data_IF_578538408421
#
_entry.id   IF_578538408421
#
_cell.length_a   1.000
_cell.length_b   1.000
_cell.length_c   1.000
_cell.angle_alpha   90.00
_cell.angle_beta   90.00
_cell.angle_gamma   90.00
#
_symmetry.space_group_name_H-M   'P 1'
#
loop_
_entity.id
_entity.type
_entity.pdbx_description
1 polymer ?
#
# COMPACT_ATOMS: atom_id res chain seq x y z
N UNK A 1 -34.21 -3.07 -20.78
CA UNK A 1 -33.47 -2.66 -19.69
C UNK A 1 -34.19 -1.90 -18.45
N UNK A 2 -33.85 -2.85 -17.29
CA UNK A 2 -34.77 -3.19 -16.15
C UNK A 2 -35.38 -2.39 -15.38
N UNK A 3 -34.33 -1.30 -15.33
CA UNK A 3 -33.93 0.25 -14.15
C UNK A 3 -34.82 1.16 -14.47
N UNK A 4 -34.59 1.59 -15.90
CA UNK A 4 -34.69 2.92 -16.16
C UNK A 4 -33.16 3.83 -16.17
N UNK A 5 -32.07 3.35 -15.88
CA UNK A 5 -30.97 3.90 -15.80
C UNK A 5 -29.71 2.76 -16.25
N UNK A 6 -28.84 3.30 -16.95
CA UNK A 6 -27.21 2.58 -17.26
C UNK A 6 -26.36 2.83 -16.43
N UNK A 7 -25.17 2.32 -16.19
CA UNK A 7 -24.43 3.11 -15.64
C UNK A 7 -22.76 2.36 -16.14
N UNK A 8 -22.00 3.89 -16.35
CA UNK A 8 -20.50 3.72 -17.66
C UNK A 8 -19.93 4.23 -16.91
N UNK A 9 -18.30 4.08 -17.16
CA UNK A 9 -17.38 5.07 -16.66
C UNK A 9 -17.55 6.41 -17.05
N UNK A 10 -17.63 7.10 -15.74
CA UNK A 10 -17.57 8.79 -15.47
C UNK A 10 -16.42 9.25 -16.55
N UNK A 11 -16.53 10.61 -17.65
CA UNK A 11 -15.41 11.35 -18.01
C UNK A 11 -15.13 12.11 -17.72
N UNK A 12 -14.36 13.86 -18.01
CA UNK A 12 -14.11 14.64 -18.20
C UNK A 12 -15.19 15.31 -18.34
N UNK A 13 -16.02 15.23 -19.12
CA UNK A 13 -17.47 15.92 -19.16
C UNK A 13 -18.52 15.68 -18.19
N UNK A 14 -18.49 14.54 -17.76
CA UNK A 14 -19.35 14.31 -16.44
C UNK A 14 -18.94 15.36 -15.14
N UNK A 15 -18.18 16.20 -14.73
CA UNK A 15 -17.28 16.61 -13.89
C UNK A 15 -18.53 17.29 -13.13
N UNK A 16 -19.18 18.75 -13.72
CA UNK A 16 -20.20 19.55 -13.35
C UNK A 16 -21.30 18.56 -12.95
N UNK A 17 -21.64 17.67 -13.50
CA UNK A 17 -22.72 16.88 -13.08
C UNK A 17 -22.54 16.08 -11.83
N UNK A 18 -21.51 15.62 -12.04
CA UNK A 18 -21.05 15.08 -10.21
C UNK A 18 -20.80 16.45 -9.47
N UNK A 19 -20.63 17.43 -9.32
CA UNK A 19 -20.25 18.14 -8.39
C UNK A 19 -21.73 18.97 -8.48
N UNK A 20 -22.94 18.77 -9.23
CA UNK A 20 -24.77 19.41 -8.49
C UNK A 20 -25.13 18.08 -7.81
N UNK A 21 -24.53 16.63 -8.14
CA UNK A 21 -25.08 15.57 -7.54
C UNK A 21 -24.46 15.82 -6.20
N UNK A 22 -23.33 16.02 -5.83
CA UNK A 22 -22.98 16.01 -4.34
C UNK A 22 -23.46 17.27 -3.52
N UNK A 23 -23.22 18.15 -4.53
CA UNK A 23 -24.11 19.49 -3.74
C UNK A 23 -25.38 19.31 -3.08
N UNK A 24 -26.24 18.52 -4.01
CA UNK A 24 -27.57 17.96 -3.98
C UNK A 24 -27.76 16.74 -2.64
N UNK A 25 -26.86 16.08 -2.81
CA UNK A 25 -26.73 14.74 -1.72
C UNK A 25 -26.10 15.71 -0.47
N UNK A 26 -25.53 16.39 -0.39
CA UNK A 26 -24.67 16.90 0.61
C UNK A 26 -25.93 17.81 1.59
N UNK A 27 -26.96 18.14 1.07
CA UNK A 27 -27.87 18.58 1.86
C UNK A 27 -29.17 17.92 2.26
N UNK A 28 -28.81 16.37 2.33
CA UNK A 28 -29.55 15.26 3.04
C UNK A 28 -28.86 15.31 4.55
N UNK A 29 -27.82 16.22 5.10
CA UNK A 29 -27.16 15.92 6.03
C UNK A 29 -27.11 16.91 7.46
N UNK A 30 -28.18 18.24 6.25
CA UNK A 30 -28.83 19.17 7.33
C UNK A 30 -29.88 18.98 7.98
N UNK A 31 -29.38 19.50 9.43
CA UNK A 31 -30.27 18.67 10.98
C UNK A 31 -29.38 17.51 11.68
N UNK A 32 -28.51 16.86 10.46
CA UNK A 32 -28.02 15.69 10.91
C UNK A 32 -26.33 15.86 11.65
N UNK A 33 -25.76 16.83 10.42
CA UNK A 33 -24.42 16.86 10.44
C UNK A 33 -23.66 18.27 10.16
N UNK A 34 -22.72 18.71 10.34
CA UNK A 34 -22.19 20.30 9.86
C UNK A 34 -21.39 19.74 9.11
N UNK A 35 -21.20 19.75 7.31
CA UNK A 35 -20.37 19.19 6.99
C UNK A 35 -19.14 20.63 6.38
N UNK A 36 -18.36 20.21 5.99
CA UNK A 36 -17.24 21.57 6.06
C UNK A 36 -17.33 21.68 4.83
N UNK A 37 -17.01 23.25 3.85
CA UNK A 37 -17.27 23.55 2.28
C UNK A 37 -15.99 23.36 2.13
N UNK A 38 -15.92 22.66 0.68
CA UNK A 38 -15.07 22.32 0.35
C UNK A 38 -15.24 22.64 -1.02
N UNK A 39 -14.79 24.47 -1.55
CA UNK A 39 -14.76 24.89 -2.97
C UNK A 39 -13.53 24.23 -3.37
N UNK A 40 -13.57 23.25 -4.65
CA UNK A 40 -12.68 22.42 -5.33
C UNK A 40 -12.98 21.63 -6.40
N UNK A 41 -13.56 22.43 -7.51
CA UNK A 41 -13.96 22.08 -9.13
C UNK A 41 -12.85 21.50 -9.50
N UNK A 42 -11.99 21.96 -9.48
CA UNK A 42 -10.03 22.15 -10.08
C UNK A 42 -9.78 20.95 -9.50
N UNK A 43 -9.62 20.49 -8.31
CA UNK A 43 -9.33 18.97 -8.02
C UNK A 43 -10.40 18.27 -7.86
N UNK A 44 -11.62 18.27 -8.47
CA UNK A 44 -12.13 17.19 -8.68
C UNK A 44 -12.35 16.51 -10.44
N UNK A 45 -11.97 17.70 -10.90
CA UNK A 45 -11.38 17.23 -12.28
C UNK A 45 -10.47 16.29 -12.82
N UNK A 46 -9.44 16.89 -11.27
CA UNK A 46 -8.30 16.12 -11.51
C UNK A 46 -8.41 14.86 -10.61
N UNK A 47 -9.12 14.84 -9.89
CA UNK A 47 -9.56 13.57 -8.79
C UNK A 47 -9.95 12.37 -9.71
N UNK A 48 -10.85 12.55 -11.01
CA UNK A 48 -11.31 11.80 -11.85
C UNK A 48 -10.56 11.39 -12.95
N UNK A 49 -8.83 11.82 -12.81
CA UNK A 49 -8.04 11.67 -13.29
C UNK A 49 -7.00 10.95 -12.03
N UNK A 50 -7.24 10.76 -10.97
CA UNK A 50 -6.46 10.20 -10.08
C UNK A 50 -6.05 8.82 -10.40
N UNK A 51 -5.40 7.64 -9.72
CA UNK A 51 -5.03 6.80 -9.77
C UNK A 51 -6.46 6.06 -9.24
N UNK A 52 -6.95 5.43 -9.97
CA UNK A 52 -8.48 4.88 -9.54
C UNK A 52 -9.36 5.09 -10.84
N UNK A 53 -10.99 4.78 -10.28
CA UNK A 53 -11.65 4.97 -11.68
C UNK A 53 -13.25 5.69 -10.78
N UNK A 54 -14.15 6.43 -11.39
CA UNK A 54 -15.45 6.90 -11.24
C UNK A 54 -16.43 6.15 -12.35
N UNK A 55 -17.54 5.90 -11.96
CA UNK A 55 -18.71 5.26 -12.61
C UNK A 55 -19.75 6.43 -12.51
N UNK A 56 -20.59 6.28 -13.38
CA UNK A 56 -21.81 7.37 -13.34
C UNK A 56 -23.16 6.75 -13.75
N UNK A 57 -24.11 6.93 -12.99
CA UNK A 57 -25.78 6.13 -13.32
C UNK A 57 -26.31 7.28 -14.70
N UNK A 58 -26.76 7.18 -15.48
CA UNK A 58 -27.22 8.01 -16.12
C UNK A 58 -28.90 7.24 -16.73
N UNK A 59 -29.80 8.36 -16.93
CA UNK A 59 -30.97 8.14 -17.41
C UNK A 59 -30.81 7.43 -18.75
N UNK A 60 -32.47 7.46 -19.48
CA UNK A 60 -32.13 7.58 -21.11
C UNK A 60 -31.96 8.62 -21.85
N UNK A 61 -32.13 9.83 -20.96
CA UNK A 61 -31.76 11.01 -21.76
C UNK A 61 -30.20 11.20 -21.31
N UNK A 62 -29.54 10.77 -20.80
CA UNK A 62 -28.20 10.65 -20.66
C UNK A 62 -27.85 11.78 -19.56
N UNK A 63 -28.54 12.10 -18.51
CA UNK A 63 -28.86 12.79 -17.29
C UNK A 63 -28.36 12.12 -16.46
N UNK A 64 -27.45 12.44 -15.38
CA UNK A 64 -26.47 11.65 -14.38
C UNK A 64 -27.47 12.30 -13.56
N UNK A 65 -27.57 10.55 -12.61
CA UNK A 65 -28.25 10.34 -11.53
C UNK A 65 -27.73 10.05 -10.20
N UNK A 66 -26.69 9.93 -10.14
CA UNK A 66 -25.39 9.40 -9.04
C UNK A 66 -24.25 8.92 -9.54
N UNK A 67 -23.19 8.98 -8.91
CA UNK A 67 -21.75 8.23 -9.22
C UNK A 67 -21.17 7.80 -8.01
N UNK A 68 -19.70 6.80 -8.38
CA UNK A 68 -19.22 6.58 -7.25
C UNK A 68 -17.40 6.37 -7.58
N UNK A 69 -17.02 6.68 -7.24
CA UNK A 69 -15.26 6.99 -7.50
C UNK A 69 -14.75 6.44 -6.24
N UNK A 70 -13.64 5.56 -6.74
CA UNK A 70 -12.61 4.51 -5.98
C UNK A 70 -11.70 4.68 -6.37
N UNK A 71 -10.64 4.95 -5.42
CA UNK A 71 -9.09 5.36 -5.44
C UNK A 71 -8.51 4.35 -5.26
N UNK A 72 -7.32 4.21 -5.52
CA UNK A 72 -6.34 2.91 -5.93
C UNK A 72 -4.95 3.71 -4.67
N UNK A 73 -4.68 2.92 -3.82
CA UNK A 73 -3.46 3.31 -3.62
C UNK A 73 -2.54 2.14 -3.08
N UNK A 74 -1.30 1.66 -3.46
CA UNK A 74 -0.10 0.90 -3.25
C UNK A 74 -0.90 -0.63 -3.70
N UNK A 75 -1.76 -0.69 -5.00
CA UNK A 75 -2.44 -1.49 -5.88
C UNK A 75 -3.92 -2.06 -4.45
N UNK A 76 -4.00 -1.34 -3.66
CA UNK A 76 -5.42 -1.87 -2.91
C UNK A 76 -6.41 -0.68 -3.29
N UNK A 77 -7.37 -0.72 -3.09
CA UNK A 77 -8.94 -0.29 -3.90
C UNK A 77 -9.70 0.58 -2.40
N UNK A 78 -10.47 2.21 -2.45
CA UNK A 78 -10.90 2.83 -1.49
C UNK A 78 -12.22 3.66 -2.22
N UNK A 79 -13.50 2.92 -1.67
CA UNK A 79 -14.33 3.71 -2.35
C UNK A 79 -14.55 5.01 -1.34
N UNK A 80 -13.81 5.74 -1.86
CA UNK A 80 -13.99 7.45 -1.49
C UNK A 80 -15.30 7.87 -1.56
N UNK A 81 -16.14 7.63 -2.16
CA UNK A 81 -17.06 8.61 -2.44
C UNK A 81 -18.68 7.57 -3.47
N UNK A 82 -19.67 7.81 -3.10
CA UNK A 82 -21.29 7.40 -3.57
C UNK A 82 -21.69 8.20 -3.27
N UNK A 83 -22.84 8.72 -4.03
CA UNK A 83 -23.74 9.66 -4.07
C UNK A 83 -24.47 9.42 -5.60
N UNK A 84 -26.11 9.98 -4.65
CA UNK A 84 -27.28 9.67 -5.70
C UNK A 84 -28.13 11.04 -5.28
N UNK A 85 -28.46 11.78 -6.35
CA UNK A 85 -28.86 12.94 -6.45
C UNK A 85 -30.37 12.47 -5.75
N UNK A 86 -30.59 13.42 -4.42
CA UNK A 86 -31.72 13.50 -3.98
C UNK A 86 -33.28 12.48 -4.73
N UNK A 87 -33.52 13.14 -5.93
CA UNK A 87 -34.76 13.15 -6.70
C UNK A 87 -34.74 11.98 -7.41
N UNK A 88 -33.36 11.36 -7.48
CA UNK A 88 -32.83 9.85 -8.04
C UNK A 88 -33.02 8.61 -6.85
N UNK A 89 -33.01 9.11 -5.59
CA UNK A 89 -33.28 8.39 -4.34
C UNK A 89 -33.78 7.09 -4.95
N UNK A 90 -33.99 6.01 -3.53
CA UNK A 90 -34.70 5.08 -3.54
C UNK A 90 -35.16 4.17 -4.88
N UNK A 91 -34.49 4.12 -5.51
CA UNK A 91 -34.51 3.41 -7.18
C UNK A 91 -33.77 2.19 -7.36
N UNK A 92 -32.95 2.28 -6.40
CA UNK A 92 -31.67 1.14 -6.20
C UNK A 92 -31.12 1.37 -6.60
N UNK A 93 -30.49 2.43 -7.65
CA UNK A 93 -28.96 3.11 -8.45
C UNK A 93 -28.14 3.33 -7.52
N UNK A 94 -27.83 3.84 -5.78
CA UNK A 94 -27.18 3.44 -5.32
C UNK A 94 -26.09 1.88 -4.65
N UNK A 95 -27.02 0.65 -4.71
CA UNK A 95 -26.96 -0.23 -4.92
C UNK A 95 -25.84 -1.04 -6.38
N UNK A 96 -26.77 -0.37 -7.62
CA UNK A 96 -26.10 -0.75 -8.65
C UNK A 96 -24.60 -0.51 -8.71
N UNK A 97 -24.47 0.92 -8.36
CA UNK A 97 -23.44 1.70 -8.33
C UNK A 97 -22.09 1.15 -7.29
N UNK A 98 -22.27 0.74 -5.96
CA UNK A 98 -22.13 -0.18 -5.61
C UNK A 98 -21.51 -1.48 -5.78
N UNK A 99 -22.08 -2.02 -6.76
CA UNK A 99 -22.41 -3.51 -7.39
C UNK A 99 -21.23 -3.21 -8.21
N UNK A 100 -21.34 -2.03 -9.21
CA UNK A 100 -20.31 -1.85 -10.62
C UNK A 100 -19.19 -1.63 -10.32
N UNK A 101 -19.08 -0.62 -8.68
CA UNK A 101 -17.22 -0.44 -8.20
C UNK A 101 -17.15 -1.23 -7.64
N UNK A 102 -17.46 -2.31 -6.50
CA UNK A 102 -16.91 -3.90 -6.76
C UNK A 102 -16.49 -4.55 -7.62
N UNK A 103 -17.36 -4.65 -8.55
CA UNK A 103 -17.06 -5.03 -9.88
C UNK A 103 -15.91 -5.18 -10.47
N UNK A 104 -15.43 -3.40 -10.89
CA UNK A 104 -14.83 -2.60 -11.37
C UNK A 104 -13.44 -2.19 -10.54
N UNK A 105 -13.35 -3.14 -9.53
CA UNK A 105 -12.32 -3.29 -8.53
C UNK A 105 -12.00 -4.83 -8.91
N UNK A 106 -12.48 -5.87 -8.95
CA UNK A 106 -12.60 -7.11 -9.39
C UNK A 106 -11.58 -7.38 -10.51
N UNK A 107 -12.31 -6.64 -11.64
CA UNK A 107 -11.46 -6.36 -12.88
C UNK A 107 -10.49 -6.19 -13.26
N UNK A 108 -10.11 -5.23 -12.02
CA UNK A 108 -8.47 -4.84 -11.59
C UNK A 108 -7.81 -5.64 -11.09
N UNK A 109 -7.86 -6.59 -10.61
CA UNK A 109 -7.49 -8.08 -9.40
C UNK A 109 -7.76 -7.80 -7.91
N UNK A 110 -8.19 -6.45 -8.03
CA UNK A 110 -8.67 -6.13 -6.51
C UNK A 110 -9.26 -7.67 -5.89
N UNK A 111 -8.57 -7.74 -4.71
CA UNK A 111 -10.05 -8.47 -3.57
C UNK A 111 -10.36 -7.75 -2.61
N UNK A 112 -10.48 -6.72 -2.41
CA UNK A 112 -11.19 -5.71 -1.08
C UNK A 112 -11.33 -4.54 -1.20
N UNK A 113 -12.64 -4.18 -1.31
CA UNK A 113 -12.86 -2.84 -1.38
C UNK A 113 -13.00 -2.28 0.27
N UNK A 114 -11.99 -1.14 0.43
CA UNK A 114 -12.31 -0.36 1.88
C UNK A 114 -13.21 0.73 1.53
N UNK A 115 -13.86 1.60 2.57
CA UNK A 115 -14.43 2.22 2.63
C UNK A 115 -14.49 3.70 3.85
N UNK A 116 -14.78 4.92 3.75
CA UNK A 116 -15.02 5.54 5.03
C UNK A 116 -16.29 6.33 5.15
N UNK A 117 -17.22 6.19 6.18
CA UNK A 117 -18.12 7.02 6.20
C UNK A 117 -18.50 7.32 7.47
N UNK A 118 -20.34 8.06 7.86
CA UNK A 118 -20.22 8.73 9.19
C UNK A 118 -21.14 7.34 9.91
N UNK A 119 -20.29 7.26 11.19
CA UNK A 119 -20.84 5.77 12.17
C UNK A 119 -22.18 6.00 12.05
N UNK A 120 -22.94 7.23 12.80
CA UNK A 120 -23.85 7.77 13.47
C UNK A 120 -25.20 8.33 12.15
N UNK A 121 -24.82 8.51 11.05
CA UNK A 121 -25.51 8.64 10.06
C UNK A 121 -26.63 7.55 9.76
N UNK A 122 -27.99 7.33 9.59
CA UNK A 122 -28.34 6.38 9.85
C UNK A 122 -28.41 5.67 8.60
N UNK A 123 -28.58 6.45 6.82
CA UNK A 123 -28.67 5.76 5.81
C UNK A 123 -27.17 5.82 5.34
N UNK A 124 -25.73 5.80 6.22
CA UNK A 124 -24.73 5.61 5.42
C UNK A 124 -24.25 3.76 6.11
N UNK A 125 -23.70 3.84 7.11
CA UNK A 125 -22.95 2.61 7.75
C UNK A 125 -24.15 1.81 7.47
N UNK A 126 -25.08 1.90 7.94
CA UNK A 126 -26.01 0.86 7.94
C UNK A 126 -26.48 0.23 6.27
N UNK A 127 -25.77 1.17 5.34
CA UNK A 127 -26.19 0.90 3.77
C UNK A 127 -25.10 -0.27 3.40
N UNK A 128 -24.15 0.53 3.98
CA UNK A 128 -23.13 -0.60 3.46
C UNK A 128 -23.00 -1.79 3.94
N UNK A 129 -23.47 -2.05 5.48
CA UNK A 129 -23.29 -3.30 6.36
C UNK A 129 -24.27 -3.93 5.74
N UNK A 130 -25.87 -3.64 5.29
CA UNK A 130 -26.73 -4.62 4.73
C UNK A 130 -25.83 -5.44 3.08
N UNK A 131 -24.93 -4.84 2.66
CA UNK A 131 -24.38 -4.87 1.29
C UNK A 131 -23.35 -5.73 1.24
N UNK A 132 -22.66 -6.57 3.00
CA UNK A 132 -22.19 -6.85 3.43
C UNK A 132 -20.50 -6.19 3.72
N UNK A 133 -20.11 -5.50 3.92
CA UNK A 133 -19.16 -4.26 4.36
C UNK A 133 -19.38 -4.80 5.82
N UNK A 134 -18.04 -5.21 6.39
CA UNK A 134 -17.91 -5.58 7.91
C UNK A 134 -17.17 -4.11 8.50
N UNK A 135 -16.88 -3.84 9.71
CA UNK A 135 -16.27 -3.37 10.15
C UNK A 135 -14.62 -3.24 10.38
N UNK A 136 -13.80 -2.44 9.82
CA UNK A 136 -12.21 -3.30 10.03
C UNK A 136 -11.18 -1.72 10.12
N UNK A 137 -9.84 -2.50 10.10
CA UNK A 137 -8.96 -1.56 10.82
C UNK A 137 -8.50 -0.59 8.99
N UNK A 138 -8.36 0.28 8.75
CA UNK A 138 -7.28 1.15 7.47
C UNK A 138 -6.09 0.94 7.74
N UNK A 139 -5.88 0.33 6.49
CA UNK A 139 -4.59 0.25 5.93
C UNK A 139 -3.19 1.05 6.65
N UNK A 140 -2.24 0.94 6.57
CA UNK A 140 -1.31 1.78 6.92
C UNK A 140 -0.79 2.58 6.05
N UNK A 141 -0.77 1.97 4.91
CA UNK A 141 -0.57 2.65 3.29
C UNK A 141 -1.74 3.58 2.78
N UNK A 142 -2.63 3.66 3.70
CA UNK A 142 -4.00 4.43 3.34
C UNK A 142 -3.55 5.29 4.62
N UNK A 143 -2.67 5.80 5.53
CA UNK A 143 -3.21 6.57 6.43
C UNK A 143 -3.59 8.14 5.99
N UNK A 144 -2.88 8.52 4.73
CA UNK A 144 -2.72 9.72 4.45
C UNK A 144 -4.21 9.98 3.79
N UNK A 145 -5.16 8.94 3.65
CA UNK A 145 -6.82 9.24 3.90
C UNK A 145 -7.12 10.12 5.06
N UNK A 146 -6.83 9.60 6.05
CA UNK A 146 -7.22 10.15 7.59
C UNK A 146 -6.62 11.56 7.71
N UNK A 147 -4.90 11.99 7.41
CA UNK A 147 -4.60 13.44 7.20
C UNK A 147 -5.76 14.23 6.33
N UNK A 148 -6.54 13.73 4.84
CA UNK A 148 -6.72 14.33 4.15
C UNK A 148 -8.46 14.56 5.35
N UNK A 149 -9.06 13.52 5.86
CA UNK A 149 -9.99 13.81 6.28
C UNK A 149 -9.81 14.82 7.02
N UNK A 150 -9.07 14.91 8.16
CA UNK A 150 -8.70 16.17 8.97
C UNK A 150 -8.48 17.15 8.73
N UNK A 151 -7.77 17.35 7.74
CA UNK A 151 -7.39 18.50 6.47
C UNK A 151 -8.86 19.41 6.07
N UNK A 152 -9.57 18.16 5.60
CA UNK A 152 -11.04 18.70 5.13
C UNK A 152 -11.64 18.73 6.47
N UNK A 153 -11.82 18.37 7.27
CA UNK A 153 -11.87 18.58 8.64
C UNK A 153 -13.48 17.74 8.71
N UNK A 154 -12.97 16.53 8.26
CA UNK A 154 -14.81 15.60 8.16
C UNK A 154 -14.46 14.69 9.90
N UNK A 155 -13.40 14.46 9.99
CA UNK A 155 -13.28 13.94 11.97
C UNK A 155 -14.24 14.84 12.76
N UNK A 156 -14.04 16.39 12.59
CA UNK A 156 -14.85 17.62 13.47
C UNK A 156 -16.30 17.26 13.33
N UNK A 157 -16.91 16.91 12.15
CA UNK A 157 -17.65 16.82 11.67
C UNK A 157 -19.03 15.57 12.17
N UNK A 158 -18.20 13.92 12.39
CA UNK A 158 -18.67 13.23 13.33
C UNK A 158 -18.13 12.38 13.01
N UNK A 159 -18.04 11.20 14.07
CA UNK A 159 -17.76 9.81 13.98
C UNK A 159 -17.51 9.50 12.94
N UNK A 160 -16.09 8.78 12.20
CA UNK A 160 -16.00 8.11 10.96
C UNK A 160 -15.57 6.75 11.61
N UNK A 161 -16.26 5.74 11.04
CA UNK A 161 -16.18 4.64 10.28
C UNK A 161 -14.96 3.64 9.37
N UNK A 162 -14.62 2.98 9.46
CA UNK A 162 -13.99 2.31 8.09
C UNK A 162 -14.49 0.85 7.82
N UNK A 163 -15.16 0.51 6.92
CA UNK A 163 -15.69 -0.99 6.53
C UNK A 163 -14.82 -1.33 5.39
N UNK A 164 -14.78 -2.57 4.83
CA UNK A 164 -14.33 -3.84 4.43
C UNK A 164 -15.42 -4.56 3.82
N UNK A 165 -14.87 -5.07 2.33
CA UNK A 165 -16.00 -6.24 2.20
C UNK A 165 -14.66 -6.82 1.14
N UNK A 166 -14.69 -7.92 1.20
CA UNK A 166 -13.73 -8.87 0.15
C UNK A 166 -14.99 -9.07 -1.06
N UNK A 167 -13.83 -8.48 -2.06
CA UNK A 167 -14.95 -9.04 -3.46
C UNK A 167 -14.41 -10.01 -4.21
N UNK A 168 -13.48 -10.58 -3.89
CA UNK A 168 -13.08 -11.82 -4.79
C UNK A 168 -11.85 -12.54 -3.42
N UNK A 169 -11.44 -13.79 -4.40
CA UNK A 169 -10.14 -14.47 -3.22
C UNK A 169 -8.84 -13.53 -3.42
N UNK A 170 -8.14 -13.65 -2.35
CA UNK A 170 -6.76 -13.14 -2.29
C UNK A 170 -5.89 -13.81 -3.03
N UNK A 171 -5.15 -12.81 -3.08
CA UNK A 171 -3.71 -13.30 -4.68
C UNK A 171 -2.89 -13.56 -3.55
N UNK A 172 -2.58 -15.09 -3.63
CA UNK A 172 -1.39 -15.46 -3.18
C UNK A 172 -0.03 -14.42 -3.14
N UNK A 173 0.09 -14.43 -2.15
CA UNK A 173 1.45 -14.03 -2.24
C UNK A 173 3.26 -14.56 -3.00
N UNK A 174 3.14 -13.63 -3.79
CA UNK A 174 4.70 -14.02 -4.67
C UNK A 174 5.72 -14.14 -3.56
N UNK A 175 6.60 -15.45 -3.46
CA UNK A 175 8.31 -15.14 -2.70
C UNK A 175 9.17 -14.36 -3.47
N UNK A 176 9.61 -12.99 -2.78
CA UNK A 176 10.18 -12.26 -2.77
C UNK A 176 11.59 -12.51 -1.97
N UNK A 177 12.27 -11.77 -2.36
CA UNK A 177 13.79 -11.47 -1.54
C UNK A 177 14.32 -9.75 -1.43
N UNK A 178 14.65 -9.69 0.04
CA UNK A 178 15.73 -7.97 -0.42
C UNK A 178 16.46 -8.13 0.65
N UNK A 179 17.45 -7.65 -0.02
CA UNK A 179 18.83 -7.77 0.89
C UNK A 179 19.47 -6.12 1.07
N UNK A 180 19.82 -5.93 2.32
CA UNK A 180 19.88 -4.65 3.18
C UNK A 180 21.54 -4.80 3.46
N UNK A 181 22.33 -3.77 2.60
CA UNK A 181 23.69 -3.71 2.70
C UNK A 181 23.74 -2.43 3.53
N UNK A 182 25.02 -3.05 4.65
CA UNK A 182 25.45 -2.18 5.91
C UNK A 182 27.00 -1.75 5.85
N UNK A 183 26.97 -0.73 6.03
CA UNK A 183 28.78 -0.16 6.34
C UNK A 183 28.64 0.65 7.35
N UNK A 184 29.70 0.45 7.69
CA UNK A 184 30.19 1.51 9.13
C UNK A 184 30.79 2.88 8.77
N UNK A 185 29.92 3.92 9.04
CA UNK A 185 30.03 4.77 8.42
C UNK A 185 30.48 5.87 9.01
N UNK A 186 31.02 7.48 8.68
CA UNK A 186 31.51 8.38 9.98
C UNK A 186 30.75 8.40 11.07
N UNK A 187 29.56 8.46 10.68
CA UNK A 187 28.60 8.83 12.22
C UNK A 187 27.73 7.90 12.32
N UNK A 188 28.24 6.43 12.21
CA UNK A 188 27.31 5.35 12.69
C UNK A 188 26.53 4.80 11.94
N UNK A 189 26.06 3.14 11.65
CA UNK A 189 25.80 2.36 10.56
C UNK A 189 24.69 3.34 9.71
N UNK A 190 25.56 2.90 8.15
CA UNK A 190 24.82 3.18 7.07
C UNK A 190 23.92 2.20 6.92
N UNK A 191 22.80 2.26 5.29
CA UNK A 191 22.35 1.13 5.04
C UNK A 191 22.02 2.05 3.36
N UNK A 192 22.47 1.34 2.43
CA UNK A 192 22.40 1.16 1.00
C UNK A 192 20.95 0.76 0.73
N UNK A 193 20.65 2.43 0.60
CA UNK A 193 18.75 2.21 -0.58
C UNK A 193 18.76 3.01 -1.72
N UNK A 194 17.96 2.68 -2.25
CA UNK A 194 17.24 2.29 -3.77
C UNK A 194 16.07 3.67 -3.48
N UNK A 195 15.95 4.80 -4.50
CA UNK A 195 14.92 5.79 -4.64
C UNK A 195 13.81 5.07 -5.81
N UNK A 196 12.86 4.41 -5.98
CA UNK A 196 12.17 4.15 -6.75
C UNK A 196 11.91 5.06 -7.89
N UNK A 197 11.58 4.87 -9.20
CA UNK A 197 10.70 6.04 -10.20
C UNK A 197 9.51 6.03 -10.00
N UNK A 198 9.19 7.39 -10.02
CA UNK A 198 7.91 7.68 -10.08
C UNK A 198 6.96 6.86 -10.98
N UNK A 199 7.36 6.42 -12.08
CA UNK A 199 6.93 5.60 -13.20
C UNK A 199 6.57 4.09 -12.91
N UNK A 200 6.82 3.79 -11.39
CA UNK A 200 6.38 1.99 -11.12
C UNK A 200 5.35 2.08 -10.56
N UNK A 201 4.73 0.55 -10.89
CA UNK A 201 3.16 0.39 -10.46
C UNK A 201 2.86 0.25 -9.15
N UNK A 202 4.51 -0.17 -8.50
CA UNK A 202 4.16 -0.31 -7.45
C UNK A 202 5.12 0.30 -6.16
N UNK A 203 5.35 0.66 -4.97
CA UNK A 203 5.59 1.32 -4.30
C UNK A 203 6.60 2.72 -5.03
N UNK A 204 5.96 3.16 -5.48
CA UNK A 204 6.00 4.54 -6.11
C UNK A 204 6.84 5.61 -5.27
N UNK A 205 8.21 6.14 -5.98
CA UNK A 205 8.50 7.41 -4.93
C UNK A 205 9.37 6.58 -3.66
N UNK A 206 9.50 5.40 -3.28
CA UNK A 206 9.73 4.91 -2.19
C UNK A 206 11.16 4.18 -2.22
N UNK A 207 11.57 4.63 -0.75
CA UNK A 207 12.87 3.87 -0.53
C UNK A 207 12.71 2.45 -0.27
N UNK A 208 14.03 1.64 -1.33
CA UNK A 208 13.60 0.46 -1.36
C UNK A 208 14.87 0.06 -0.78
N UNK A 209 14.89 -1.61 -0.61
CA UNK A 209 16.60 -2.24 -1.02
C UNK A 209 16.42 -2.56 -1.80
N UNK A 210 18.04 -3.57 -2.36
CA UNK A 210 17.46 -4.25 -3.65
C UNK A 210 17.28 -5.61 -3.74
N UNK A 211 16.54 -6.27 -4.57
CA UNK A 211 15.75 -7.37 -4.01
C UNK A 211 14.63 -7.11 -5.22
N UNK A 212 14.02 -8.93 -5.12
CA UNK A 212 12.87 -8.96 -6.46
C UNK A 212 12.16 -10.17 -6.18
N UNK A 213 11.56 -10.60 -7.33
CA UNK A 213 11.03 -12.25 -6.73
C UNK A 213 11.77 -13.54 -7.21
N UNK A 214 11.76 -14.21 -6.16
CA UNK A 214 12.08 -15.78 -6.57
C UNK A 214 10.99 -16.25 -7.64
N UNK A 215 12.76 -16.56 -8.92
CA UNK A 215 11.95 -17.00 -10.00
C UNK A 215 11.61 -18.21 -9.73
N UNK A 216 11.00 -19.00 -10.34
CA UNK A 216 10.01 -20.22 -11.26
C UNK A 216 11.21 -21.19 -11.76
N UNK A 217 11.84 -22.07 -10.48
CA UNK A 217 12.85 -22.95 -10.96
C UNK A 217 14.29 -22.22 -10.13
N UNK A 218 14.32 -21.21 -9.65
CA UNK A 218 15.89 -20.29 -8.59
C UNK A 218 16.06 -21.77 -8.59
N UNK A 219 17.42 -21.99 -9.23
CA UNK A 219 18.27 -23.49 -8.51
C UNK A 219 18.78 -22.93 -7.37
N UNK A 220 19.13 -23.85 -6.08
CA UNK A 220 19.37 -23.65 -4.63
C UNK A 220 20.80 -23.56 -4.55
N UNK A 221 21.78 -22.97 -4.18
CA UNK A 221 22.75 -22.51 -3.40
C UNK A 221 23.22 -23.25 -2.43
N UNK A 222 24.72 -23.64 -1.73
CA UNK A 222 24.62 -23.95 -0.83
C UNK A 222 25.09 -22.62 0.18
N UNK A 223 24.25 -23.01 1.72
CA UNK A 223 24.05 -21.87 2.84
C UNK A 223 24.23 -22.47 3.67
N UNK A 224 25.20 -21.16 4.50
CA UNK A 224 25.52 -22.07 6.09
C UNK A 224 24.13 -22.57 7.00
N UNK A 225 24.44 -23.80 7.19
CA UNK A 225 23.92 -24.88 8.46
C UNK A 225 22.61 -23.75 8.95
N UNK A 226 23.13 -22.85 9.70
CA UNK A 226 21.99 -21.84 9.91
C UNK A 226 20.93 -21.31 9.58
N UNK A 227 21.11 -21.36 8.28
CA UNK A 227 19.96 -20.48 7.67
C UNK A 227 18.64 -21.27 7.45
N UNK A 228 18.98 -22.63 7.24
CA UNK A 228 17.46 -23.62 7.34
C UNK A 228 16.51 -23.45 8.55
N UNK A 229 17.03 -23.22 9.62
CA UNK A 229 16.46 -22.98 11.01
C UNK A 229 15.94 -21.72 11.00
N UNK A 230 16.51 -20.79 10.36
CA UNK A 230 16.12 -19.62 10.53
C UNK A 230 14.60 -19.15 9.48
N UNK A 231 14.22 -19.90 8.67
CA UNK A 231 13.36 -19.82 8.03
C UNK A 231 12.15 -21.00 8.27
N UNK A 232 12.69 -21.31 9.33
CA UNK A 232 11.58 -22.47 9.56
C UNK A 232 10.06 -22.06 10.28
N UNK A 233 10.00 -21.45 10.72
CA UNK A 233 8.75 -20.96 11.02
C UNK A 233 7.42 -20.37 10.00
N UNK A 234 8.51 -19.85 8.74
CA UNK A 234 8.21 -18.81 7.72
C UNK A 234 7.36 -19.68 6.23
N UNK A 235 6.56 -19.28 5.62
CA UNK A 235 6.03 -20.21 4.31
C UNK A 235 6.93 -19.74 3.02
N UNK A 236 7.99 -19.23 3.09
CA UNK A 236 9.03 -19.10 2.48
C UNK A 236 9.64 -20.27 1.55
N UNK A 237 10.43 -20.50 0.00
CA UNK A 237 10.97 -21.22 -0.14
C UNK A 237 11.96 -21.87 0.36
N UNK A 238 12.44 -23.00 0.58
CA UNK A 238 13.84 -23.29 1.15
C UNK A 238 15.29 -22.69 1.21
N UNK A 239 16.03 -22.04 2.32
CA UNK A 239 17.05 -21.24 2.39
C UNK A 239 18.21 -20.98 1.13
N UNK A 240 18.22 -21.89 0.67
CA UNK A 240 18.77 -22.44 -0.76
C UNK A 240 18.90 -20.92 -1.89
N UNK A 241 17.20 -21.39 -2.12
CA UNK A 241 16.42 -20.87 -3.48
C UNK A 241 16.51 -19.38 -3.01
N UNK A 242 16.29 -19.15 -1.43
CA UNK A 242 16.15 -17.58 -1.20
C UNK A 242 17.47 -16.74 -1.32
N UNK A 243 18.85 -17.38 -0.64
CA UNK A 243 19.65 -17.00 -1.20
C UNK A 243 20.45 -16.73 -2.00
N UNK A 244 20.19 -18.03 -3.24
CA UNK A 244 20.09 -17.58 -4.71
C UNK A 244 19.52 -16.78 -5.34
N UNK A 245 18.27 -16.09 -4.98
CA UNK A 245 17.61 -14.86 -5.76
C UNK A 245 18.39 -13.84 -5.30
N UNK A 246 18.19 -13.91 -3.77
CA UNK A 246 19.10 -12.80 -3.04
C UNK A 246 20.37 -12.49 -3.63
N UNK A 247 20.98 -12.91 -3.79
CA UNK A 247 22.73 -12.76 -4.78
C UNK A 247 22.53 -12.68 -6.26
N UNK A 248 21.40 -12.99 -6.72
CA UNK A 248 21.04 -12.86 -8.23
C UNK A 248 20.56 -11.18 -8.39
N UNK A 249 19.58 -10.83 -7.50
CA UNK A 249 18.89 -9.46 -7.70
C UNK A 249 20.25 -8.33 -6.96
N UNK A 250 21.16 -8.68 -6.27
CA UNK A 250 22.33 -7.40 -5.85
C UNK A 250 23.01 -7.57 -6.83
N UNK A 251 23.21 -8.63 -7.65
CA UNK A 251 24.17 -8.78 -8.58
C UNK A 251 23.85 -7.66 -9.93
N UNK A 252 22.71 -7.88 -9.79
CA UNK A 252 21.66 -7.45 -11.20
C UNK A 252 21.45 -5.80 -10.69
N UNK A 253 21.10 -5.15 -9.80
CA UNK A 253 20.40 -3.94 -9.51
C UNK A 253 21.75 -3.57 -8.72
N UNK A 254 22.60 -3.81 -8.41
CA UNK A 254 24.07 -3.55 -7.28
C UNK A 254 25.43 -3.45 -8.38
N UNK A 255 25.28 -4.42 -8.91
CA UNK A 255 26.46 -4.74 -9.52
C UNK A 255 27.70 -5.42 -8.79
N UNK A 256 27.13 -6.32 -7.64
CA UNK A 256 27.85 -6.31 -6.49
C UNK A 256 27.36 -7.92 -5.98
N UNK A 257 28.85 -8.41 -6.49
CA UNK A 257 28.69 -10.26 -6.53
C UNK A 257 28.63 -11.01 -4.66
N UNK A 258 27.65 -11.53 -4.19
CA UNK A 258 27.40 -11.67 -2.88
C UNK A 258 27.90 -13.23 -3.09
N UNK A 259 28.14 -14.24 -1.74
CA UNK A 259 28.51 -15.17 -1.49
C UNK A 259 27.24 -15.60 -0.36
N UNK A 260 26.50 -16.87 -0.94
CA UNK A 260 25.94 -17.13 0.46
C UNK A 260 25.88 -17.30 1.81
N UNK A 261 26.89 -16.89 2.32
CA UNK A 261 27.63 -16.87 3.33
C UNK A 261 27.64 -15.45 3.99
N UNK A 262 27.56 -14.88 2.82
CA UNK A 262 27.70 -13.18 3.03
C UNK A 262 26.17 -13.03 3.87
N UNK A 263 24.85 -13.50 3.08
CA UNK A 263 23.59 -13.33 4.25
C UNK A 263 23.55 -13.63 5.21
N UNK A 264 22.88 -12.82 6.13
CA UNK A 264 22.04 -12.69 7.50
C UNK A 264 20.49 -12.55 7.14
N UNK A 265 20.04 -14.28 7.53
CA UNK A 265 18.67 -13.89 7.33
C UNK A 265 17.79 -13.01 9.01
N UNK A 266 17.08 -12.07 8.21
CA UNK A 266 16.65 -11.25 8.86
C UNK A 266 15.55 -10.99 9.62
N UNK A 267 14.43 -11.11 8.42
CA UNK A 267 13.15 -10.74 8.65
C UNK A 267 11.94 -10.84 7.87
N UNK A 268 10.09 -11.76 7.70
CA UNK A 268 9.97 -11.96 6.95
C UNK A 268 8.49 -11.29 6.86
N UNK A 269 8.00 -10.73 5.99
CA UNK A 269 6.92 -9.74 5.61
C UNK A 269 5.82 -10.00 4.56
N UNK A 270 5.01 -10.54 4.50
CA UNK A 270 3.50 -10.83 3.60
C UNK A 270 3.06 -9.69 3.84
N UNK A 271 2.90 -8.85 2.77
CA UNK A 271 1.76 -8.18 1.87
C UNK A 271 0.37 -8.13 2.53
N UNK A 272 0.19 -7.45 2.92
CA UNK A 272 -1.26 -8.00 3.92
C UNK A 272 -2.50 -8.03 2.41
N UNK A 273 -3.72 -8.61 2.82
CA UNK A 273 -4.66 -8.71 1.97
C UNK A 273 -5.63 -7.75 0.62
N UNK A 274 -6.10 -7.73 -0.37
CA UNK A 274 -6.61 -6.64 -0.68
C UNK A 274 -6.04 -6.21 -2.02
N UNK A 275 -4.61 -6.17 -2.25
CA UNK A 275 -4.18 -5.62 -3.51
C UNK A 275 -4.34 -6.80 -4.01
N UNK A 276 -4.30 -5.62 -5.76
CA UNK A 276 -3.63 -7.08 -7.04
C UNK A 276 -2.72 -7.26 -7.12
N UNK A 277 -1.37 -7.48 -5.98
CA UNK A 277 0.18 -8.07 -5.97
C UNK A 277 0.01 -8.37 -4.54
N UNK A 278 1.01 -9.30 -4.34
CA UNK A 278 1.20 -9.39 -2.95
C UNK A 278 2.72 -10.07 -2.84
N UNK A 279 3.68 -9.86 -1.84
CA UNK A 279 4.63 -10.20 -1.84
C UNK A 279 4.99 -11.30 -0.42
N UNK A 280 5.49 -12.10 0.05
CA UNK A 280 6.09 -13.36 0.80
C UNK A 280 7.77 -12.33 0.61
N UNK A 281 8.11 -11.52 1.64
CA UNK A 281 9.58 -11.46 1.28
C UNK A 281 10.49 -11.45 2.62
N UNK A 282 11.61 -12.59 2.34
CA UNK A 282 12.52 -12.81 2.29
C UNK A 282 13.51 -11.51 3.03
N UNK A 283 13.58 -11.11 3.98
CA UNK A 283 15.10 -9.62 4.39
C UNK A 283 15.87 -10.35 4.60
N UNK A 284 17.18 -10.07 4.13
CA UNK A 284 18.59 -10.35 4.52
C UNK A 284 19.44 -9.47 5.09
N UNK A 285 20.35 -9.31 5.90
CA UNK A 285 21.52 -8.28 6.13
C UNK A 285 22.64 -8.76 5.60
N UNK A 286 23.43 -7.93 4.60
CA UNK A 286 25.04 -8.24 4.23
C UNK A 286 25.79 -6.67 4.68
N UNK A 287 27.09 -7.55 5.19
CA UNK A 287 28.06 -6.11 5.54
C UNK A 287 28.74 -5.89 3.60
N UNK A 288 28.61 -4.64 3.51
CA UNK A 288 29.75 -4.26 2.12
C UNK A 288 30.84 -4.24 2.55
N UNK A 289 31.60 -4.92 1.82
CA UNK A 289 33.15 -5.53 2.29
C UNK A 289 34.42 -3.91 1.25
N UNK A 290 34.90 -3.67 1.92
CA UNK A 290 36.28 -2.92 1.38
C UNK A 290 36.44 -3.13 0.21
N UNK A 291 36.20 -2.18 -1.09
CA UNK A 291 36.68 -2.10 -2.45
C UNK A 291 35.00 -2.16 -3.20
N UNK A 292 34.58 -2.93 -2.68
CA UNK A 292 33.08 -2.85 -3.14
C UNK A 292 32.29 -1.88 -3.74
N UNK A 293 31.97 -1.06 -4.98
CA UNK A 293 30.92 -0.09 -5.29
C UNK A 293 29.50 -0.79 -5.09
N UNK A 294 28.88 -0.09 -4.67
CA UNK A 294 27.31 -0.11 -4.78
C UNK A 294 27.26 0.73 -5.40
N UNK A 295 26.28 0.71 -6.68
CA UNK A 295 25.64 1.90 -7.60
C UNK A 295 24.58 1.20 -8.10
N UNK A 296 23.67 2.21 -8.59
CA UNK A 296 22.45 1.70 -9.33
C UNK A 296 22.66 1.00 -10.75
N UNK A 297 22.43 -0.32 -10.82
CA UNK A 297 22.62 -0.90 -12.66
C UNK A 297 21.15 -0.84 -13.23
N UNK A 298 20.24 0.16 -12.63
CA UNK A 298 18.62 -0.81 -12.85
C UNK A 298 17.92 0.76 -14.02
N UNK A 299 16.81 1.03 -14.44
CA UNK A 299 16.00 1.91 -14.79
C UNK A 299 14.90 1.88 -13.71
N UNK A 300 14.78 1.06 -12.90
CA UNK A 300 13.59 1.08 -11.87
C UNK A 300 13.83 1.87 -10.09
N UNK A 301 15.55 2.77 -10.48
CA UNK A 301 15.47 3.07 -9.64
C UNK A 301 16.40 4.75 -9.70
N UNK A 302 15.86 5.80 -9.41
CA UNK A 302 15.83 7.26 -10.42
C UNK A 302 17.45 7.62 -9.93
N UNK A 303 17.68 6.81 -8.29
CA UNK A 303 19.37 7.18 -7.15
C UNK A 303 19.77 6.02 -6.27
N UNK A 304 20.74 6.04 -5.78
CA UNK A 304 21.07 4.94 -4.77
C UNK A 304 21.65 5.73 -4.11
N UNK A 305 21.66 5.72 -2.41
CA UNK A 305 22.31 6.41 -1.66
C UNK A 305 22.83 5.26 -0.43
N UNK A 306 23.90 5.86 0.85
CA UNK A 306 24.07 4.94 1.88
C UNK A 306 23.34 5.94 2.61
N UNK A 307 22.60 5.76 3.99
CA UNK A 307 22.09 6.67 4.54
C UNK A 307 22.06 5.62 5.67
N UNK A 308 22.25 6.68 6.62
CA UNK A 308 22.08 6.49 8.16
C UNK A 308 19.90 6.02 8.61
N UNK A 309 20.10 5.27 9.35
CA UNK A 309 18.69 4.68 9.44
C UNK A 309 18.02 6.04 10.05
N UNK A 310 18.42 6.42 11.51
CA UNK A 310 17.93 7.34 11.62
C UNK A 310 17.72 8.62 10.77
N UNK A 311 17.90 8.80 9.76
CA UNK A 311 17.94 9.74 8.54
C UNK A 311 16.90 10.00 7.99
N UNK A 312 16.56 8.62 7.57
CA UNK A 312 15.75 8.08 6.89
C UNK A 312 14.13 7.99 7.47
N UNK A 313 14.33 7.98 8.80
CA UNK A 313 13.07 7.38 9.45
C UNK A 313 12.66 9.01 9.61
N UNK A 314 13.66 9.77 9.87
CA UNK A 314 13.43 11.30 10.01
C UNK A 314 12.55 12.07 8.84
N UNK A 315 13.44 12.01 7.65
CA UNK A 315 12.88 12.35 6.32
C UNK A 315 11.62 11.77 6.18
N UNK A 316 11.24 10.97 6.53
CA UNK A 316 9.57 9.72 6.32
C UNK A 316 8.85 10.78 7.42
N UNK A 317 9.67 11.00 8.57
CA UNK A 317 8.82 12.10 9.50
C UNK A 317 8.40 13.29 9.13
N UNK A 318 9.25 13.71 8.13
CA UNK A 318 8.97 14.84 7.58
C UNK A 318 8.11 14.76 6.28
N UNK A 319 7.92 13.63 5.57
CA UNK A 319 6.86 13.22 4.20
C UNK A 319 8.33 13.69 2.91
N UNK A 320 9.36 13.69 3.28
CA UNK A 320 10.39 13.86 2.00
C UNK A 320 10.70 12.91 0.88
N UNK A 321 10.63 11.65 2.30
CA UNK A 321 10.63 10.56 1.53
C UNK A 321 9.54 9.62 2.13
N UNK A 322 9.32 8.31 1.01
CA UNK A 322 8.13 7.41 1.58
C UNK A 322 8.64 6.09 1.97
N UNK A 323 8.52 5.56 3.24
CA UNK A 323 8.83 4.37 3.83
C UNK A 323 7.46 3.62 3.41
N UNK A 324 7.43 2.16 2.90
CA UNK A 324 6.80 1.31 3.34
C UNK A 324 6.91 0.46 4.84
N UNK A 325 5.75 -0.29 4.94
CA UNK A 325 5.33 -0.67 6.18
C UNK A 325 6.66 -1.68 6.90
N UNK A 326 7.34 -2.31 6.04
CA UNK A 326 8.52 -3.04 6.01
C UNK A 326 9.68 -2.25 5.90
N UNK A 327 9.86 -1.53 5.48
CA UNK A 327 11.03 -0.77 5.17
C UNK A 327 11.41 0.23 6.67
N UNK A 328 10.64 1.26 7.16
CA UNK A 328 9.86 1.54 8.40
C UNK A 328 10.39 0.75 9.60
N UNK A 329 9.87 -0.11 9.71
CA UNK A 329 10.20 -1.27 11.00
C UNK A 329 11.71 -1.73 10.76
N UNK A 330 12.35 -2.30 9.70
CA UNK A 330 13.09 -2.52 9.16
C UNK A 330 14.85 -1.40 9.77
N UNK A 331 14.38 -0.71 9.35
CA UNK A 331 15.08 0.77 9.55
C UNK A 331 15.25 1.35 11.25
N UNK A 332 13.85 1.27 11.85
CA UNK A 332 13.51 1.55 13.36
C UNK A 332 14.67 0.09 14.19
N UNK A 333 14.35 -1.08 13.82
CA UNK A 333 15.37 -2.04 14.53
C UNK A 333 16.78 -2.35 14.15
N UNK A 334 17.50 -1.11 12.91
CA UNK A 334 18.45 -0.96 13.13
C UNK A 334 19.42 0.28 13.12
N UNK A 335 18.28 0.62 13.37
CA UNK A 335 18.74 2.54 14.39
C UNK A 335 19.12 1.93 15.54
N UNK A 336 19.11 1.31 16.81
CA UNK A 336 19.93 1.53 17.93
C UNK A 336 21.18 0.86 17.17
N UNK A 337 21.15 -0.13 16.44
CA UNK A 337 22.64 -0.70 16.50
C UNK A 337 23.44 0.32 16.24
N UNK A 338 24.92 0.00 16.99
CA UNK A 338 26.29 0.73 16.58
C UNK A 338 26.85 0.66 14.97
N UNK A 339 27.11 -0.46 15.05
CA UNK A 339 28.01 -0.73 13.83
C UNK A 339 27.06 -2.12 12.50
N UNK A 340 28.30 -2.51 11.74
CA UNK A 340 27.61 -3.26 11.14
C UNK A 340 27.73 -4.78 11.70
N UNK A 341 29.09 -4.94 12.62
CA UNK A 341 29.43 -6.44 13.58
C UNK A 341 27.89 -6.46 14.60
N UNK A 342 27.52 -5.50 14.94
CA UNK A 342 26.03 -5.89 16.03
C UNK A 342 25.35 -5.94 15.21
N UNK A 343 24.76 -5.80 13.94
CA UNK A 343 23.28 -6.10 13.20
C UNK A 343 23.75 -7.20 12.63
N UNK A 344 25.09 -7.64 12.35
CA UNK A 344 25.42 -9.36 11.79
C UNK A 344 25.08 -10.54 12.76
N UNK A 345 25.60 -9.78 14.21
CA UNK A 345 25.47 -10.41 14.89
C UNK A 345 23.97 -10.68 15.74
N UNK A 346 22.91 -10.00 15.41
CA UNK A 346 21.73 -9.78 15.96
C UNK A 346 20.53 -11.36 15.84
N UNK A 347 20.94 -12.04 15.05
CA UNK A 347 20.11 -12.86 14.45
C UNK A 347 18.30 -13.16 15.25
N UNK A 348 18.05 -11.97 14.66
CA UNK A 348 16.30 -12.20 15.85
C UNK A 348 15.42 -13.28 14.87
N UNK A 349 14.79 -14.03 15.69
CA UNK A 349 13.93 -14.86 15.74
C UNK A 349 12.67 -14.68 14.34
N UNK A 350 12.34 -14.92 13.21
CA UNK A 350 11.73 -14.74 12.04
C UNK A 350 10.40 -15.36 12.14
N UNK A 351 9.37 -14.66 12.23
CA UNK A 351 8.23 -14.88 12.25
C UNK A 351 7.67 -14.39 10.89
N UNK A 352 6.38 -14.71 10.12
CA UNK A 352 5.87 -13.67 9.09
C UNK A 352 4.72 -12.56 10.09
N UNK A 353 5.35 -11.81 9.34
CA UNK A 353 4.49 -10.06 9.52
C UNK A 353 3.34 -10.50 8.98
N UNK A 354 2.16 -10.91 9.04
CA UNK A 354 1.22 -10.26 7.90
C UNK A 354 0.71 -8.87 7.54
N UNK A 355 0.29 -8.10 8.85
CA UNK A 355 -0.25 -6.91 8.55
C UNK A 355 0.76 -6.00 8.76
N UNK A 356 0.38 -4.53 8.55
CA UNK A 356 1.20 -3.67 8.19
C UNK A 356 1.29 -2.85 9.52
N UNK A 357 1.01 -3.61 10.55
CA UNK A 357 1.12 -3.12 11.95
C UNK A 357 2.80 -3.85 12.68
N UNK A 358 3.13 -4.06 11.76
CA UNK A 358 4.81 -4.89 12.76
C UNK A 358 5.47 -4.01 13.26
N UNK A 359 5.56 -4.47 14.51
CA UNK A 359 6.38 -4.03 16.20
C UNK A 359 7.80 -4.52 15.90
N UNK A 360 8.57 -3.49 16.00
CA UNK A 360 10.02 -3.92 15.71
C UNK A 360 10.29 -5.13 16.84
N UNK A 361 11.02 -6.13 16.63
CA UNK A 361 11.47 -7.24 16.58
C UNK A 361 12.46 -7.26 17.95
N UNK A 362 13.86 -6.09 17.27
CA UNK A 362 14.77 -5.84 18.15
C UNK A 362 14.31 -4.60 19.00
N UNK A 363 13.87 -4.99 20.27
CA UNK A 363 13.41 -4.01 21.73
C UNK A 363 14.88 -2.73 21.64
N UNK A 364 14.92 -1.81 22.13
CA UNK A 364 15.97 -0.97 22.59
C UNK A 364 15.69 -1.17 23.66
N UNK A 365 17.17 -1.38 24.40
CA UNK A 365 17.19 -2.07 25.73
C UNK A 365 17.36 -0.63 26.94
#
# INVERSE_FOLDING_TARGET
MPDGFAIRPATSADAAALEAIEAAADTLFDGVLQLPVVDDAVGRAAALGARGFALVAVDDAGRALGFAHVLEFDARFHLEQLSVHPDAQRRGIGAALLAAAEDGVRVRGGSVVTLRTFAEVPWNAPFYRRHGYADAELPVAMAGLLETEERLGLLRAGSRVTLAKQVAAHVTPVPAVSVLPLRDGTAGLEVFVQYRAATMDFAEGAVVFPGGRVLLGERPVAVPAAHAPAWAATGLPEAGVLAAAAIREVAEECGVSLRAADLVPWDDWVTPPGGRRRFDVAFFLTAARPGQEWRNTTTEAVSTNWRRPADLLGDAGRGVVRLLPPTRTLLTELGPLADVASALAARPRIVPVLHDQGSPRLTAN
#
